data_IF_084886058719
#
_entry.id   IF_084886058719
#
_cell.length_a   1.000
_cell.length_b   1.000
_cell.length_c   1.000
_cell.angle_alpha   90.00
_cell.angle_beta   90.00
_cell.angle_gamma   90.00
#
_symmetry.space_group_name_H-M   'P 1'
#
loop_
_entity.id
_entity.type
_entity.pdbx_description
1 polymer ?
#
# COMPACT_ATOMS: atom_id res chain seq x y z
N UNK A 1 66.62 -28.88 -25.63
CA UNK A 1 68.21 -28.86 -24.98
C UNK A 1 68.15 -27.99 -24.53
N UNK A 2 69.37 -28.14 -23.57
CA UNK A 2 69.17 -29.01 -22.08
C UNK A 2 69.37 -27.71 -20.94
N UNK A 3 69.19 -28.24 -19.76
CA UNK A 3 70.73 -29.35 -18.88
C UNK A 3 69.48 -28.91 -17.80
N UNK A 4 69.15 -30.09 -16.65
CA UNK A 4 69.63 -30.39 -15.53
C UNK A 4 71.06 -30.95 -15.21
N UNK A 5 71.82 -31.17 -14.12
CA UNK A 5 71.50 -31.47 -12.81
C UNK A 5 72.18 -31.17 -12.00
N UNK A 6 71.37 -30.73 -10.23
CA UNK A 6 72.15 -32.44 -9.63
C UNK A 6 71.73 -32.64 -7.63
N UNK A 7 71.19 -33.78 -8.42
CA UNK A 7 71.26 -34.23 -6.08
C UNK A 7 72.67 -34.36 -5.25
N UNK A 8 72.11 -34.41 -4.59
CA UNK A 8 73.26 -34.71 -2.90
C UNK A 8 72.36 -35.16 -1.93
N UNK A 9 71.92 -36.31 -1.54
CA UNK A 9 71.89 -37.38 -0.64
C UNK A 9 72.47 -36.95 0.73
N UNK A 10 72.14 -37.05 1.47
CA UNK A 10 71.94 -38.00 2.87
C UNK A 10 71.18 -37.96 4.03
N UNK A 11 70.68 -38.98 4.28
CA UNK A 11 70.12 -39.61 5.77
C UNK A 11 71.18 -40.44 6.17
N UNK A 12 71.44 -41.02 7.69
CA UNK A 12 70.41 -40.60 8.66
C UNK A 12 70.65 -40.60 9.98
N UNK A 13 70.19 -40.14 11.24
CA UNK A 13 70.93 -41.14 12.44
C UNK A 13 70.02 -41.10 13.69
N UNK A 14 69.36 -42.39 14.18
CA UNK A 14 68.68 -42.46 15.27
C UNK A 14 69.97 -43.12 16.57
N UNK A 15 70.08 -43.47 17.46
CA UNK A 15 69.43 -43.37 18.44
C UNK A 15 69.35 -42.83 19.42
N UNK A 16 68.95 -42.09 20.60
CA UNK A 16 68.74 -42.80 22.15
C UNK A 16 67.22 -42.79 22.67
N UNK A 17 67.07 -43.48 24.03
CA UNK A 17 66.27 -43.63 24.65
C UNK A 17 66.84 -42.84 26.34
N UNK A 18 66.35 -42.10 26.88
CA UNK A 18 66.04 -42.14 28.03
C UNK A 18 64.25 -41.91 28.77
N UNK A 19 64.39 -42.53 29.90
CA UNK A 19 63.22 -42.80 30.34
C UNK A 19 63.31 -41.74 31.68
N UNK A 20 61.93 -41.54 31.80
CA UNK A 20 61.80 -41.18 33.11
C UNK A 20 61.04 -39.59 33.39
N UNK A 21 60.08 -39.87 34.36
CA UNK A 21 59.13 -39.48 34.96
C UNK A 21 57.73 -38.49 34.59
N UNK A 22 56.70 -39.22 35.18
CA UNK A 22 55.12 -38.96 34.76
C UNK A 22 54.97 -38.06 36.45
N UNK A 23 55.11 -36.84 35.62
CA UNK A 23 54.27 -35.73 36.28
C UNK A 23 53.21 -35.35 35.85
N UNK A 24 51.90 -35.96 36.62
CA UNK A 24 50.35 -35.36 36.60
C UNK A 24 50.23 -34.03 36.81
N UNK A 25 50.11 -33.57 35.53
CA UNK A 25 49.57 -31.80 35.65
C UNK A 25 48.23 -31.77 35.29
N UNK A 26 47.12 -31.39 36.33
CA UNK A 26 45.78 -31.36 35.97
C UNK A 26 45.56 -30.19 34.84
N UNK A 27 44.69 -30.41 33.47
CA UNK A 27 44.55 -29.57 32.94
C UNK A 27 43.70 -27.95 33.68
N UNK A 28 45.04 -27.24 33.27
CA UNK A 28 44.54 -25.91 33.79
C UNK A 28 43.31 -25.40 33.03
N UNK A 29 41.79 -25.00 33.89
CA UNK A 29 40.90 -24.62 34.02
C UNK A 29 40.80 -22.91 33.09
N UNK A 30 42.29 -22.76 32.60
CA UNK A 30 41.94 -21.37 31.54
C UNK A 30 42.30 -21.63 30.38
N UNK A 31 42.79 -22.60 29.90
CA UNK A 31 42.44 -23.09 28.08
C UNK A 31 41.63 -23.50 27.05
N UNK A 32 40.78 -24.06 28.38
CA UNK A 32 39.10 -24.30 28.11
C UNK A 32 38.53 -22.96 27.79
N UNK A 33 38.09 -21.79 28.46
CA UNK A 33 37.59 -20.76 28.72
C UNK A 33 38.35 -19.93 27.31
N UNK A 34 39.63 -19.63 26.99
CA UNK A 34 40.21 -18.77 25.98
C UNK A 34 39.70 -19.46 24.92
N UNK A 35 39.71 -20.77 24.99
CA UNK A 35 39.37 -21.57 23.12
C UNK A 35 38.05 -21.41 23.06
N UNK A 36 37.02 -21.20 24.20
CA UNK A 36 35.43 -20.95 23.66
C UNK A 36 35.50 -19.33 23.18
N UNK A 37 35.96 -18.41 23.96
CA UNK A 37 35.95 -17.06 23.55
C UNK A 37 36.52 -16.86 22.31
N UNK A 38 37.59 -17.70 21.71
CA UNK A 38 38.36 -17.30 20.60
C UNK A 38 37.33 -17.91 19.68
N UNK A 39 36.47 -18.90 19.84
CA UNK A 39 35.22 -19.41 18.88
C UNK A 39 34.45 -18.93 18.47
N UNK A 40 33.69 -17.85 19.41
CA UNK A 40 32.78 -16.99 20.06
C UNK A 40 33.14 -15.81 18.90
N UNK A 41 34.09 -15.58 18.91
CA UNK A 41 35.19 -14.28 18.30
C UNK A 41 34.96 -14.86 17.09
N UNK A 42 35.31 -15.37 16.52
CA UNK A 42 35.44 -16.04 15.52
C UNK A 42 34.03 -16.23 14.48
N UNK A 43 33.14 -16.67 15.36
CA UNK A 43 31.75 -16.95 15.16
C UNK A 43 30.95 -15.89 14.46
N UNK A 44 31.39 -14.58 15.77
CA UNK A 44 30.61 -13.50 15.37
C UNK A 44 31.45 -12.51 14.36
N UNK A 45 32.62 -12.89 14.10
CA UNK A 45 33.62 -12.18 12.86
C UNK A 45 32.84 -12.53 11.14
N UNK A 46 32.65 -13.91 11.65
CA UNK A 46 31.82 -14.60 10.49
C UNK A 46 30.46 -14.40 10.28
N UNK A 47 29.99 -14.54 11.38
CA UNK A 47 28.79 -13.61 11.26
C UNK A 47 28.70 -12.07 10.59
N UNK A 48 29.60 -11.17 11.07
CA UNK A 48 29.65 -10.18 10.84
C UNK A 48 29.73 -9.83 9.17
N UNK A 49 30.52 -10.85 9.26
CA UNK A 49 31.37 -10.87 7.47
C UNK A 49 29.96 -11.26 6.33
N UNK A 50 29.35 -12.16 6.68
CA UNK A 50 28.11 -12.68 6.12
C UNK A 50 27.32 -11.47 6.23
N UNK A 51 26.77 -10.70 7.07
CA UNK A 51 25.94 -9.89 6.92
C UNK A 51 26.03 -8.70 5.98
N UNK A 52 27.68 -8.49 6.17
CA UNK A 52 27.83 -7.12 5.51
C UNK A 52 28.16 -7.77 3.75
N UNK A 53 28.26 -8.46 3.70
CA UNK A 53 28.17 -9.56 2.23
C UNK A 53 26.93 -8.97 1.87
N UNK A 54 26.06 -9.59 3.01
CA UNK A 54 24.63 -10.11 2.00
C UNK A 54 24.20 -8.42 1.94
N UNK A 55 24.79 -7.57 2.62
CA UNK A 55 24.68 -6.07 2.94
C UNK A 55 24.44 -5.31 1.34
N UNK A 56 26.27 -5.73 0.86
CA UNK A 56 26.69 -5.42 -0.24
C UNK A 56 26.13 -5.61 -1.17
N UNK A 57 25.85 -7.11 -1.18
CA UNK A 57 24.78 -7.77 -2.42
C UNK A 57 23.17 -6.56 -2.51
N UNK A 58 22.46 -6.75 -1.57
CA UNK A 58 21.38 -5.65 -1.67
C UNK A 58 21.58 -4.64 -2.07
N UNK A 59 22.23 -3.75 -1.58
CA UNK A 59 22.53 -2.51 -2.26
C UNK A 59 22.84 -2.62 -3.62
N UNK A 60 24.05 -3.08 -3.84
CA UNK A 60 24.03 -3.85 -5.33
C UNK A 60 22.70 -3.87 -6.43
N UNK A 61 22.17 -4.88 -5.84
CA UNK A 61 20.84 -4.64 -5.91
C UNK A 61 19.55 -3.74 -5.93
N UNK A 62 19.82 -3.25 -5.83
CA UNK A 62 18.78 -2.22 -5.01
C UNK A 62 19.43 -1.12 -6.20
N UNK A 63 20.59 -0.39 -6.51
CA UNK A 63 21.15 0.06 -7.35
C UNK A 63 21.02 -0.47 -8.79
N UNK A 64 20.94 -1.68 -9.33
CA UNK A 64 20.40 -2.03 -10.49
C UNK A 64 19.37 -1.76 -10.46
N UNK A 65 18.23 -1.93 -9.53
CA UNK A 65 16.54 -1.66 -9.45
C UNK A 65 16.74 -0.23 -9.81
N UNK A 66 17.05 0.74 -8.68
CA UNK A 66 16.90 2.21 -9.14
C UNK A 66 17.27 2.66 -10.24
N UNK A 67 18.63 1.93 -10.96
CA UNK A 67 18.70 2.27 -12.32
C UNK A 67 18.03 2.37 -13.19
N UNK A 68 17.40 0.91 -13.00
CA UNK A 68 15.77 0.79 -14.16
C UNK A 68 14.88 1.06 -13.84
N UNK A 69 14.30 1.35 -12.46
CA UNK A 69 12.88 2.01 -12.16
C UNK A 69 12.57 3.48 -11.73
N UNK A 70 14.15 4.13 -11.92
CA UNK A 70 14.08 5.50 -11.32
C UNK A 70 13.71 5.72 -10.06
N UNK A 71 13.44 5.09 -9.20
CA UNK A 71 13.08 4.50 -7.79
C UNK A 71 13.15 3.40 -7.13
N UNK A 72 13.44 3.90 -5.28
CA UNK A 72 13.66 2.91 -4.75
C UNK A 72 12.74 1.87 -4.12
N UNK A 73 12.62 0.80 -4.97
CA UNK A 73 11.46 -0.06 -5.19
C UNK A 73 11.73 -0.83 -3.75
N UNK A 74 12.98 -1.09 -3.38
CA UNK A 74 12.96 -2.14 -1.55
C UNK A 74 12.20 -1.18 -0.79
N UNK A 75 12.65 0.23 -0.57
CA UNK A 75 12.04 1.21 0.40
C UNK A 75 10.64 1.37 -0.06
N UNK A 76 10.18 1.19 -1.04
CA UNK A 76 8.67 2.10 -1.09
C UNK A 76 8.27 0.49 -0.72
N UNK A 77 8.61 -0.74 -1.09
CA UNK A 77 7.69 -2.08 -0.27
C UNK A 77 7.86 -2.42 0.49
N UNK A 78 8.88 -1.94 1.45
CA UNK A 78 8.96 -2.00 2.81
C UNK A 78 7.93 -0.77 3.70
N UNK A 79 8.13 0.16 3.10
CA UNK A 79 6.81 0.98 3.55
C UNK A 79 5.31 0.55 3.26
N UNK A 80 4.95 -0.12 2.09
CA UNK A 80 4.07 -0.60 2.04
C UNK A 80 3.12 -1.79 2.62
N UNK A 81 4.53 -2.82 3.09
CA UNK A 81 4.30 -3.55 3.73
C UNK A 81 3.86 -3.09 5.15
N UNK A 82 5.00 -2.19 5.93
CA UNK A 82 4.39 -2.08 7.29
C UNK A 82 3.21 -0.91 7.75
N UNK A 83 2.74 -0.15 6.41
CA UNK A 83 1.80 -0.09 6.15
C UNK A 83 0.42 -0.52 5.94
N UNK A 84 0.42 -1.63 5.31
CA UNK A 84 -0.21 -3.05 5.03
C UNK A 84 -0.20 -3.64 6.39
N UNK A 85 0.62 -3.80 7.40
CA UNK A 85 0.76 -4.95 8.69
C UNK A 85 -0.47 -4.01 9.35
N UNK A 86 -0.01 -2.90 9.79
CA UNK A 86 -0.36 -1.64 10.58
C UNK A 86 -2.14 -1.96 10.35
N UNK A 87 -2.30 -1.32 9.43
CA UNK A 87 -4.20 -1.36 8.66
C UNK A 87 -4.62 -2.67 8.82
N UNK A 88 -4.08 -3.89 8.75
CA UNK A 88 -4.48 -5.03 8.76
C UNK A 88 -4.61 -5.52 10.53
N UNK A 89 -3.61 -5.02 11.02
CA UNK A 89 -3.77 -5.51 12.79
C UNK A 89 -4.86 -4.59 13.08
N UNK A 90 -5.05 -3.25 12.77
CA UNK A 90 -5.93 -1.95 13.27
C UNK A 90 -7.25 -2.61 13.12
N UNK A 91 -7.50 -3.02 12.03
CA UNK A 91 -8.73 -3.28 11.56
C UNK A 91 -9.36 -5.09 12.29
N UNK A 92 -8.60 -5.60 12.70
CA UNK A 92 -8.85 -6.91 13.13
C UNK A 92 -8.76 -6.59 14.73
N UNK A 93 -8.11 -5.69 15.17
CA UNK A 93 -7.96 -5.78 16.69
C UNK A 93 -8.83 -5.02 17.20
N UNK A 94 -8.63 -3.76 16.46
CA UNK A 94 -9.32 -2.57 17.35
C UNK A 94 -10.06 -2.14 16.23
N UNK A 95 -11.17 -1.81 15.79
CA UNK A 95 -12.16 -0.93 14.74
C UNK A 95 -11.84 0.31 14.94
N UNK A 96 -11.56 0.92 16.36
CA UNK A 96 -12.11 2.42 16.59
C UNK A 96 -10.39 3.09 15.75
N UNK A 97 -9.42 1.83 16.38
CA UNK A 97 -7.72 2.42 15.39
C UNK A 97 -7.88 2.51 14.04
N UNK A 98 -8.62 1.45 13.39
CA UNK A 98 -8.72 1.46 11.68
C UNK A 98 -9.63 2.58 11.45
N UNK A 99 -10.64 3.26 12.29
CA UNK A 99 -11.53 4.12 12.17
C UNK A 99 -11.22 5.68 11.76
N UNK A 100 -9.83 5.59 13.13
CA UNK A 100 -8.90 6.60 13.20
C UNK A 100 -7.71 6.84 12.13
N UNK A 101 -7.24 5.94 11.45
CA UNK A 101 -6.54 5.70 10.51
C UNK A 101 -7.04 6.21 9.17
N UNK A 102 -8.34 5.40 8.86
CA UNK A 102 -9.11 6.06 7.68
C UNK A 102 -9.74 7.73 7.34
N UNK A 103 -9.78 7.87 9.23
CA UNK A 103 -9.85 8.87 9.39
C UNK A 103 -8.31 10.40 8.73
N UNK A 104 -7.04 9.85 9.07
CA UNK A 104 -6.09 10.65 9.13
C UNK A 104 -5.87 10.69 7.24
N UNK A 105 -6.25 9.25 6.61
CA UNK A 105 -5.63 9.53 5.35
C UNK A 105 -7.44 9.82 4.51
N UNK A 106 -8.61 9.82 5.10
CA UNK A 106 -9.20 11.26 4.68
C UNK A 106 -8.96 12.14 4.26
N UNK A 107 -8.25 12.59 5.54
CA UNK A 107 -7.73 14.27 5.90
C UNK A 107 -6.32 14.53 4.92
N UNK A 108 -5.70 13.67 5.07
CA UNK A 108 -4.97 14.01 3.56
C UNK A 108 -4.89 13.90 2.62
N UNK A 109 -5.57 13.25 2.11
CA UNK A 109 -6.43 13.43 0.68
C UNK A 109 -7.31 14.23 0.48
N UNK A 110 -7.99 14.61 1.31
CA UNK A 110 -8.89 16.01 1.29
C UNK A 110 -7.60 17.45 0.78
N UNK A 111 -6.59 17.17 1.77
CA UNK A 111 -5.75 18.02 1.82
C UNK A 111 -5.18 18.40 0.54
N UNK A 112 -4.46 17.25 -0.02
CA UNK A 112 -4.38 17.02 -0.97
C UNK A 112 -4.85 17.80 -2.31
N UNK A 113 -6.11 17.11 -2.70
CA UNK A 113 -6.65 17.66 -3.58
C UNK A 113 -7.36 18.86 -3.75
N UNK A 114 -7.55 19.10 -2.64
CA UNK A 114 -8.03 21.00 -2.45
C UNK A 114 -6.83 21.66 -2.39
N UNK A 115 -5.40 20.94 -2.42
CA UNK A 115 -4.41 21.61 -2.67
C UNK A 115 -4.20 21.77 -4.51
N UNK A 116 -4.16 21.07 -4.79
CA UNK A 116 -4.05 20.70 -6.16
C UNK A 116 -4.77 21.52 -7.12
N UNK A 117 -6.20 21.62 -6.71
CA UNK A 117 -7.63 22.63 -7.31
C UNK A 117 -7.02 24.03 -7.28
N UNK A 118 -6.50 24.32 -5.90
CA UNK A 118 -6.27 25.48 -5.60
C UNK A 118 -5.29 25.93 -6.45
N UNK A 119 -3.80 25.11 -6.79
CA UNK A 119 -2.94 25.23 -7.69
C UNK A 119 -3.84 25.66 -8.92
N UNK A 120 -4.54 24.80 -9.22
CA UNK A 120 -5.26 24.97 -10.24
C UNK A 120 -6.47 26.42 -10.72
N UNK A 121 -6.01 26.99 -9.81
CA UNK A 121 -7.04 28.11 -9.83
C UNK A 121 -8.47 28.23 -9.40
N UNK A 122 -8.67 27.21 -8.42
CA UNK A 122 -9.87 26.98 -7.68
C UNK A 122 -9.99 27.16 -6.75
N UNK A 123 -11.05 27.92 -6.00
CA UNK A 123 -10.95 28.40 -4.66
C UNK A 123 -11.31 27.08 -3.42
N UNK A 124 -11.08 27.02 -2.78
CA UNK A 124 -11.19 25.59 -1.86
C UNK A 124 -11.07 25.58 -1.09
N UNK A 125 -11.81 25.48 0.46
CA UNK A 125 -11.41 26.32 1.75
C UNK A 125 -10.87 24.87 2.11
N UNK A 126 -10.06 24.39 2.88
CA UNK A 126 -9.35 23.03 3.49
C UNK A 126 -10.37 22.86 4.82
N UNK A 127 -10.61 24.18 5.49
CA UNK A 127 -10.87 23.60 6.91
C UNK A 127 -12.78 23.18 6.93
N UNK A 128 -13.43 23.53 6.34
CA UNK A 128 -14.81 23.07 5.88
C UNK A 128 -14.88 22.06 5.80
N UNK A 129 -14.01 21.85 4.34
CA UNK A 129 -14.02 20.36 3.79
C UNK A 129 -13.53 18.98 4.56
N UNK A 130 -12.57 19.27 5.39
CA UNK A 130 -12.55 18.40 6.61
C UNK A 130 -13.17 18.47 8.02
N UNK A 131 -13.69 19.07 8.08
CA UNK A 131 -14.93 19.35 9.10
C UNK A 131 -16.51 18.92 8.85
N UNK A 132 -16.29 18.92 7.63
CA UNK A 132 -17.96 17.79 6.93
C UNK A 132 -17.35 16.34 6.69
N UNK A 133 -15.87 16.29 6.17
CA UNK A 133 -15.82 14.94 6.01
C UNK A 133 -15.57 14.28 7.51
N UNK A 134 -15.36 14.94 8.65
CA UNK A 134 -14.88 14.01 10.06
C UNK A 134 -16.79 13.61 10.35
N UNK A 135 -17.37 14.83 9.49
CA UNK A 135 -18.98 14.55 9.84
C UNK A 135 -19.42 13.10 9.48
N UNK A 136 -18.82 13.51 8.48
CA UNK A 136 -19.08 12.32 7.07
C UNK A 136 -18.81 10.86 7.89
N UNK A 137 -17.30 10.62 8.42
CA UNK A 137 -16.94 9.12 8.97
C UNK A 137 -17.38 9.15 10.15
N UNK A 138 -17.76 9.96 10.99
CA UNK A 138 -18.55 9.64 12.43
C UNK A 138 -19.45 9.33 12.20
N UNK A 139 -20.04 9.84 11.38
CA UNK A 139 -21.80 9.55 11.03
C UNK A 139 -22.12 7.66 10.18
N UNK A 140 -21.17 7.25 9.32
CA UNK A 140 -20.88 6.54 8.67
C UNK A 140 -20.45 5.16 9.93
N UNK A 141 -19.61 5.78 11.01
CA UNK A 141 -19.21 4.31 11.70
C UNK A 141 -20.28 4.91 13.30
N UNK A 142 -20.91 5.29 13.51
CA UNK A 142 -21.87 5.55 14.59
C UNK A 142 -23.06 5.51 14.63
N UNK A 143 -23.53 5.80 13.31
CA UNK A 143 -25.12 6.16 12.95
C UNK A 143 -25.40 5.34 12.21
N UNK A 144 -26.93 4.92 12.09
CA UNK A 144 -27.34 3.55 10.82
C UNK A 144 -27.82 4.57 9.22
N UNK A 145 -27.42 3.65 8.51
CA UNK A 145 -27.41 4.26 7.05
C UNK A 145 -28.77 5.12 6.56
N UNK A 146 -29.30 5.38 7.09
CA UNK A 146 -30.61 6.31 7.11
C UNK A 146 -29.93 7.85 7.29
N UNK A 147 -29.43 8.17 8.86
CA UNK A 147 -29.28 9.63 9.42
C UNK A 147 -27.48 9.47 8.37
N UNK A 148 -27.09 8.12 7.92
CA UNK A 148 -25.70 8.97 7.11
C UNK A 148 -26.49 9.74 6.02
N UNK A 149 -27.20 9.16 4.85
CA UNK A 149 -27.76 10.01 3.96
C UNK A 149 -27.72 11.86 4.47
N UNK A 150 -28.78 11.66 5.33
CA UNK A 150 -28.87 13.24 6.43
C UNK A 150 -27.07 13.64 6.46
N UNK A 151 -26.18 13.20 6.88
CA UNK A 151 -25.11 14.23 7.22
C UNK A 151 -24.63 14.21 5.77
N UNK A 152 -24.51 13.25 5.02
CA UNK A 152 -24.38 13.66 3.51
C UNK A 152 -24.74 14.84 2.80
N UNK A 153 -26.09 15.24 3.47
CA UNK A 153 -26.64 16.05 2.27
C UNK A 153 -26.04 17.46 3.20
N UNK A 154 -26.17 17.64 4.67
CA UNK A 154 -25.77 18.63 5.23
C UNK A 154 -23.83 18.52 5.09
N UNK A 155 -23.27 17.52 5.10
CA UNK A 155 -21.66 17.79 4.75
C UNK A 155 -21.69 18.37 3.66
N UNK A 156 -22.46 18.29 2.53
CA UNK A 156 -22.15 18.75 1.01
C UNK A 156 -22.57 20.33 1.32
N UNK A 157 -23.71 20.51 2.21
CA UNK A 157 -24.29 21.68 2.53
C UNK A 157 -23.36 23.02 3.26
N UNK A 158 -23.04 22.58 4.57
CA UNK A 158 -21.60 23.00 4.62
C UNK A 158 -20.97 23.48 3.67
N UNK A 159 -20.28 23.12 3.26
CA UNK A 159 -18.96 23.20 2.04
C UNK A 159 -20.13 24.38 1.00
N UNK A 160 -21.08 24.05 0.55
CA UNK A 160 -21.44 25.18 0.04
C UNK A 160 -21.96 26.39 0.38
N UNK A 161 -22.45 26.32 1.83
CA UNK A 161 -22.82 27.57 2.26
C UNK A 161 -21.49 28.23 2.72
N UNK A 162 -20.53 27.50 3.04
CA UNK A 162 -18.84 28.30 3.21
C UNK A 162 -18.60 29.11 1.97
N UNK A 163 -18.81 28.44 1.25
CA UNK A 163 -17.87 28.73 0.01
C UNK A 163 -18.90 30.21 -0.74
N UNK A 164 -20.03 30.27 -0.52
CA UNK A 164 -21.26 31.23 -0.84
C UNK A 164 -21.24 32.28 0.73
N UNK A 165 -20.75 32.24 1.46
CA UNK A 165 -20.49 33.32 2.49
C UNK A 165 -18.99 33.77 2.23
N UNK A 166 -18.39 32.60 1.98
CA UNK A 166 -16.87 33.23 1.88
C UNK A 166 -16.65 34.32 0.65
N UNK A 167 -17.74 34.20 -0.31
CA UNK A 167 -17.46 34.88 -1.35
C UNK A 167 -18.22 36.01 -1.16
N UNK A 168 -19.12 36.04 -0.53
CA UNK A 168 -19.68 37.62 0.18
C UNK A 168 -18.63 38.60 0.52
N UNK A 169 -18.02 38.37 1.20
CA UNK A 169 -16.95 38.56 1.85
C UNK A 169 -15.54 38.50 1.84
N UNK A 170 -15.30 38.04 0.18
CA UNK A 170 -14.10 38.07 -0.25
C UNK A 170 -13.78 39.42 -1.01
N UNK A 171 -14.40 40.12 -1.38
CA UNK A 171 -14.69 40.84 -2.69
C UNK A 171 -13.62 40.72 -4.04
N UNK A 172 -12.87 39.68 -4.23
CA UNK A 172 -11.90 39.03 -4.47
C UNK A 172 -12.29 39.40 -6.43
N UNK A 173 -13.33 39.87 -6.61
CA UNK A 173 -13.96 40.01 -8.26
C UNK A 173 -14.39 38.63 -9.02
N UNK A 174 -14.14 37.86 -8.52
CA UNK A 174 -14.83 36.14 -9.49
C UNK A 174 -16.11 36.51 -10.30
N UNK A 175 -15.71 35.91 -10.81
CA UNK A 175 -17.41 35.83 -11.72
C UNK A 175 -18.00 34.73 -11.55
N UNK A 176 -19.67 34.94 -11.58
CA UNK A 176 -20.70 34.05 -11.16
C UNK A 176 -20.22 32.73 -11.19
N UNK A 177 -19.36 32.36 -12.40
CA UNK A 177 -19.47 31.06 -13.29
C UNK A 177 -18.33 30.88 -12.72
N UNK A 178 -16.96 31.35 -11.95
CA UNK A 178 -16.29 30.87 -10.74
C UNK A 178 -16.41 30.37 -9.96
N UNK A 179 -17.13 31.04 -9.29
CA UNK A 179 -18.06 30.99 -8.04
C UNK A 179 -19.06 29.52 -7.81
N UNK A 180 -19.75 29.55 -9.08
CA UNK A 180 -20.65 28.23 -9.53
C UNK A 180 -19.56 27.21 -9.63
N UNK A 181 -18.56 26.95 -10.62
CA UNK A 181 -17.32 25.81 -9.99
C UNK A 181 -16.48 25.69 -9.14
N UNK A 182 -16.53 26.76 -8.41
CA UNK A 182 -15.90 26.42 -6.82
C UNK A 182 -16.90 25.23 -6.22
N UNK A 183 -18.21 25.81 -6.11
CA UNK A 183 -18.97 25.14 -5.47
C UNK A 183 -19.38 23.83 -5.74
N UNK A 184 -19.78 23.55 -7.03
CA UNK A 184 -19.43 21.79 -7.66
C UNK A 184 -18.59 21.20 -7.43
N UNK A 185 -16.95 21.70 -7.63
CA UNK A 185 -15.75 21.31 -7.33
C UNK A 185 -15.68 20.76 -5.42
N UNK A 186 -16.03 21.66 -4.99
CA UNK A 186 -15.88 21.54 -3.29
C UNK A 186 -16.92 20.51 -2.95
N UNK A 187 -18.19 20.53 -3.60
CA UNK A 187 -19.04 19.56 -3.35
C UNK A 187 -18.51 17.86 -3.63
N UNK A 188 -17.62 17.79 -4.86
CA UNK A 188 -17.12 17.31 -5.43
C UNK A 188 -16.13 16.40 -4.60
N UNK A 189 -15.27 17.12 -3.98
CA UNK A 189 -14.13 16.51 -2.86
C UNK A 189 -14.84 15.95 -2.33
N UNK A 190 -16.18 16.59 -1.86
CA UNK A 190 -16.80 15.66 -0.70
C UNK A 190 -17.55 14.57 -0.99
N UNK A 191 -17.79 14.45 -2.03
CA UNK A 191 -18.78 13.50 -2.20
C UNK A 191 -17.52 12.22 -2.84
N UNK A 192 -16.32 12.80 -3.67
CA UNK A 192 -15.34 11.79 -3.93
C UNK A 192 -14.23 11.18 -2.75
N UNK A 193 -13.79 11.79 -1.63
CA UNK A 193 -13.06 11.75 -0.94
C UNK A 193 -13.60 10.88 0.80
N UNK A 194 -14.31 12.18 1.42
CA UNK A 194 -15.17 12.14 2.45
C UNK A 194 -16.54 10.73 2.51
N UNK A 195 -16.84 11.25 1.18
CA UNK A 195 -18.40 10.17 1.22
C UNK A 195 -18.05 9.00 0.92
N UNK A 196 -16.93 8.40 -0.19
CA UNK A 196 -16.35 7.31 -0.05
C UNK A 196 -15.64 6.77 0.84
N UNK A 197 -15.20 7.38 1.52
CA UNK A 197 -14.40 6.85 2.73
C UNK A 197 -15.81 6.05 3.68
N UNK A 198 -16.83 7.07 4.27
CA UNK A 198 -17.57 6.82 4.85
C UNK A 198 -18.16 5.58 4.51
N UNK A 199 -17.93 5.16 3.31
CA UNK A 199 -18.81 3.48 3.07
C UNK A 199 -18.25 2.77 3.52
N UNK A 200 -16.62 2.75 3.54
CA UNK A 200 -15.87 1.57 4.12
C UNK A 200 -16.25 1.84 5.84
N UNK A 201 -16.29 2.74 6.31
CA UNK A 201 -16.46 2.96 7.67
C UNK A 201 -18.07 2.42 7.99
N UNK A 202 -19.34 2.43 7.35
CA UNK A 202 -20.66 2.40 7.48
C UNK A 202 -20.22 0.19 7.17
N UNK A 203 -19.69 0.05 6.59
CA UNK A 203 -19.38 -1.26 6.07
C UNK A 203 -18.63 -1.99 7.51
N UNK A 204 -17.54 -1.27 8.17
CA UNK A 204 -16.75 -2.09 9.12
C UNK A 204 -17.81 -1.85 10.44
N UNK A 205 -18.78 -1.25 10.81
CA UNK A 205 -19.71 -1.13 11.78
C UNK A 205 -20.74 -2.17 11.69
N UNK A 206 -20.51 -2.69 10.44
CA UNK A 206 -21.67 -3.87 10.04
C UNK A 206 -21.15 -4.96 10.94
N UNK A 207 -21.77 -6.16 11.28
CA UNK A 207 -21.55 -7.69 12.02
C UNK A 207 -20.80 -8.28 10.88
N UNK A 208 -19.27 -8.32 11.59
CA UNK A 208 -18.16 -8.93 10.44
C UNK A 208 -17.83 -8.25 10.00
N UNK A 209 -17.97 -6.66 9.43
CA UNK A 209 -17.45 -5.82 8.71
C UNK A 209 -16.35 -5.33 8.52
N UNK A 210 -15.19 -5.84 9.71
CA UNK A 210 -13.72 -6.01 9.11
C UNK A 210 -13.86 -7.03 8.49
N UNK A 211 -14.01 -8.26 8.10
CA UNK A 211 -13.46 -9.18 7.49
C UNK A 211 -13.89 -8.57 5.78
N UNK A 212 -15.06 -8.13 5.63
CA UNK A 212 -15.01 -7.87 4.53
C UNK A 212 -14.76 -5.98 4.02
N UNK A 213 -14.12 -5.42 5.05
CA UNK A 213 -13.23 -4.52 5.02
C UNK A 213 -11.77 -4.83 4.46
N UNK A 214 -11.49 -5.83 5.21
CA UNK A 214 -10.32 -6.77 4.95
C UNK A 214 -10.11 -7.47 3.56
N UNK A 215 -11.71 -8.03 3.02
CA UNK A 215 -11.72 -8.42 1.65
C UNK A 215 -11.64 -7.60 0.69
N UNK A 216 -12.16 -6.17 0.48
CA UNK A 216 -11.93 -5.66 -0.61
C UNK A 216 -10.75 -4.75 -0.84
N UNK A 217 -9.71 -4.53 0.66
CA UNK A 217 -8.40 -4.56 0.61
C UNK A 217 -7.72 -5.19 -0.22
N UNK A 218 -7.75 -6.63 -0.04
CA UNK A 218 -6.96 -7.68 -0.10
C UNK A 218 -7.31 -7.63 -1.88
N UNK A 219 -8.39 -7.72 -2.37
CA UNK A 219 -8.72 -7.53 -3.74
C UNK A 219 -7.98 -6.58 -4.59
N UNK A 220 -8.30 -5.20 -4.24
CA UNK A 220 -7.69 -4.20 -4.71
C UNK A 220 -6.28 -4.27 -4.74
N UNK A 221 -5.44 -4.72 -3.64
CA UNK A 221 -3.80 -4.83 -4.07
C UNK A 221 -3.65 -6.39 -5.01
N UNK A 222 -4.31 -7.50 -4.67
CA UNK A 222 -4.32 -8.22 -5.58
C UNK A 222 -4.54 -7.99 -6.87
N UNK A 223 -5.34 -6.90 -7.40
CA UNK A 223 -5.39 -6.70 -8.96
C UNK A 223 -4.89 -5.82 -9.56
N UNK A 224 -4.43 -4.79 -8.43
CA UNK A 224 -3.48 -4.19 -8.64
C UNK A 224 -2.08 -5.04 -9.38
N UNK A 225 -1.62 -6.20 -8.23
CA UNK A 225 -0.57 -6.70 -8.63
C UNK A 225 -0.23 -7.18 -9.50
N UNK A 226 -1.85 -8.33 -9.91
CA UNK A 226 -2.01 -9.06 -10.86
C UNK A 226 -1.97 -8.34 -12.58
N UNK A 227 -2.77 -7.45 -12.40
CA UNK A 227 -2.10 -5.78 -13.48
C UNK A 227 -0.63 -5.82 -13.88
N UNK A 228 0.04 -5.44 -12.43
CA UNK A 228 1.58 -4.92 -12.78
C UNK A 228 2.60 -6.05 -13.47
N UNK A 229 1.83 -7.21 -12.82
CA UNK A 229 2.51 -8.94 -13.10
C UNK A 229 2.90 -8.62 -14.47
N UNK A 230 1.35 -9.31 -14.99
CA UNK A 230 1.12 -9.53 -16.40
C UNK A 230 1.11 -8.71 -17.36
N UNK A 231 1.11 -7.21 -16.95
CA UNK A 231 1.52 -6.10 -18.19
C UNK A 231 3.28 -6.02 -18.66
N UNK A 232 4.13 -6.79 -17.20
CA UNK A 232 5.02 -6.44 -17.70
C UNK A 232 5.75 -7.61 -18.13
N UNK A 233 4.82 -9.03 -17.78
CA UNK A 233 5.19 -10.47 -18.65
C UNK A 233 4.79 -10.56 -19.82
N UNK A 234 3.90 -10.29 -20.27
CA UNK A 234 3.19 -10.12 -21.94
C UNK A 234 2.44 -8.98 -22.28
N UNK A 235 3.13 -7.81 -21.44
CA UNK A 235 2.67 -6.52 -22.41
C UNK A 235 3.31 -5.98 -23.06
N UNK A 236 4.62 -6.60 -23.41
CA UNK A 236 5.61 -6.78 -24.50
C UNK A 236 5.92 -4.86 -24.93
N UNK A 237 5.68 -3.69 -24.16
CA UNK A 237 6.46 -2.42 -24.05
C UNK A 237 5.34 -1.58 -24.23
N UNK A 238 3.81 -2.67 -23.81
CA UNK A 238 2.74 -1.42 -23.89
C UNK A 238 2.08 -1.56 -25.53
N UNK A 239 1.76 -2.38 -26.37
CA UNK A 239 1.88 -2.66 -27.63
C UNK A 239 0.14 -2.96 -27.35
N UNK A 240 -0.76 -2.98 -26.54
CA UNK A 240 -1.74 -3.05 -26.38
C UNK A 240 -2.75 -1.91 -24.81
N UNK A 241 -2.42 -0.34 -25.36
CA UNK A 241 -2.75 0.33 -24.06
C UNK A 241 -4.29 0.00 -23.96
N UNK A 242 -4.68 0.39 -22.95
CA UNK A 242 -5.90 0.34 -22.93
C UNK A 242 -6.76 1.34 -22.34
N UNK A 243 -5.94 2.83 -22.41
CA UNK A 243 -6.24 4.36 -21.95
C UNK A 243 -5.19 5.21 -22.53
N UNK A 244 -4.75 5.07 -23.58
CA UNK A 244 -3.62 5.48 -24.06
C UNK A 244 -3.59 7.17 -23.61
N UNK A 245 -4.61 7.98 -23.21
CA UNK A 245 -4.54 9.37 -23.26
C UNK A 245 -4.50 9.84 -21.65
N UNK A 246 -4.95 8.64 -21.33
CA UNK A 246 -5.22 9.14 -19.21
C UNK A 246 -4.14 8.29 -18.45
N UNK A 247 -3.75 6.70 -18.98
CA UNK A 247 -2.45 5.93 -18.75
C UNK A 247 -2.51 5.17 -19.29
N UNK A 248 -1.00 5.58 -19.95
CA UNK A 248 -0.39 5.22 -21.35
C UNK A 248 0.19 3.77 -20.71
N UNK A 249 0.47 3.71 -19.69
CA UNK A 249 1.18 2.00 -19.19
C UNK A 249 0.00 1.12 -18.91
N UNK A 250 -1.09 1.37 -18.66
CA UNK A 250 -1.94 0.38 -18.12
C UNK A 250 -2.44 -0.66 -20.06
N UNK A 251 -2.27 -1.94 -19.78
CA UNK A 251 -2.63 -3.02 -20.93
C UNK A 251 -3.96 -3.25 -20.85
N UNK A 252 -4.34 -3.93 -22.01
CA UNK A 252 -5.19 -4.72 -21.76
C UNK A 252 -4.62 -6.12 -21.28
N UNK A 253 -3.34 -6.97 -21.42
CA UNK A 253 -3.06 -8.02 -20.84
C UNK A 253 -2.84 -7.86 -19.61
N UNK A 254 -2.39 -6.41 -18.89
CA UNK A 254 -2.80 -6.50 -17.66
C UNK A 254 -3.82 -6.26 -16.51
N UNK A 255 -4.68 -5.32 -17.48
CA UNK A 255 -6.36 -5.84 -16.91
C UNK A 255 -6.92 -7.40 -16.76
N UNK A 256 -6.13 -7.79 -18.08
CA UNK A 256 -6.83 -9.71 -18.47
C UNK A 256 -5.98 -10.07 -16.53
N UNK A 257 -4.70 -10.05 -16.43
CA UNK A 257 -4.26 -10.46 -15.31
C UNK A 257 -5.09 -10.32 -13.91
N UNK A 258 -5.05 -9.19 -13.69
CA UNK A 258 -5.85 -8.41 -12.62
C UNK A 258 -6.96 -9.33 -12.97
N UNK A 259 -7.63 -9.38 -13.76
CA UNK A 259 -9.22 -10.07 -13.72
C UNK A 259 -8.79 -11.38 -13.35
N UNK A 260 -8.21 -12.29 -14.29
CA UNK A 260 -7.94 -13.25 -13.47
C UNK A 260 -7.61 -13.20 -11.77
N UNK A 261 -6.55 -12.74 -11.60
CA UNK A 261 -6.01 -12.64 -10.49
C UNK A 261 -7.23 -12.20 -9.12
N UNK A 262 -8.52 -11.56 -9.97
CA UNK A 262 -9.81 -10.77 -8.70
C UNK A 262 -10.03 -11.93 -8.30
N UNK A 263 -10.80 -12.79 -9.54
CA UNK A 263 -11.36 -13.77 -9.90
C UNK A 263 -11.21 -15.23 -8.79
N UNK A 264 -9.75 -15.60 -8.79
CA UNK A 264 -9.17 -16.69 -8.12
C UNK A 264 -9.18 -16.03 -6.26
N UNK A 265 -8.91 -14.51 -6.14
CA UNK A 265 -8.20 -14.28 -5.01
C UNK A 265 -10.32 -13.94 -3.83
N UNK A 266 -11.25 -13.59 -5.16
CA UNK A 266 -12.27 -13.73 -4.53
C UNK A 266 -12.84 -14.53 -4.14
N UNK A 267 -13.08 -15.83 -4.95
CA UNK A 267 -13.26 -16.94 -4.32
C UNK A 267 -12.62 -17.67 -3.06
N UNK A 268 -11.25 -17.23 -2.71
CA UNK A 268 -10.60 -18.06 -1.89
C UNK A 268 -10.75 -17.02 -0.66
N UNK A 269 -11.14 -15.84 -1.14
CA UNK A 269 -11.55 -15.03 0.41
C UNK A 269 -13.45 -15.01 1.31
N UNK A 270 -14.31 -15.34 -0.38
CA UNK A 270 -15.05 -15.72 -0.22
C UNK A 270 -15.19 -16.98 0.82
N UNK A 271 -14.93 -17.93 0.31
CA UNK A 271 -14.85 -19.31 1.09
C UNK A 271 -13.98 -19.34 2.33
N UNK A 272 -13.25 -18.95 2.26
CA UNK A 272 -12.22 -19.30 3.43
C UNK A 272 -12.05 -17.96 4.63
N UNK A 273 -12.68 -16.64 4.19
CA UNK A 273 -12.74 -15.69 5.04
C UNK A 273 -14.16 -15.26 5.51
N UNK A 274 -14.64 -15.02 4.36
CA UNK A 274 -16.25 -14.70 4.55
C UNK A 274 -17.35 -15.80 5.26
N UNK A 275 -17.49 -17.02 4.39
CA UNK A 275 -18.14 -18.28 4.76
C UNK A 275 -19.00 -18.40 3.83
N UNK A 276 -18.62 -17.78 2.77
CA UNK A 276 -19.76 -17.56 1.76
C UNK A 276 -19.55 -18.26 0.45
N UNK A 277 -20.61 -18.88 -0.15
CA UNK A 277 -20.69 -19.89 -1.22
C UNK A 277 -19.89 -19.54 -2.13
N UNK A 278 -18.24 -20.39 -2.87
CA UNK A 278 -17.42 -20.07 -4.08
C UNK A 278 -17.78 -19.08 -5.24
N UNK A 279 -19.01 -19.10 -5.87
CA UNK A 279 -19.74 -18.08 -6.73
C UNK A 279 -19.83 -16.90 -6.58
N UNK A 280 -20.19 -16.63 -5.32
CA UNK A 280 -20.13 -15.33 -4.88
C UNK A 280 -18.94 -14.40 -5.11
N UNK A 281 -18.03 -15.44 -4.57
CA UNK A 281 -16.44 -14.80 -4.85
C UNK A 281 -16.17 -14.21 -6.28
N UNK A 282 -16.75 -15.48 -7.21
CA UNK A 282 -16.33 -14.56 -8.63
C UNK A 282 -17.01 -13.27 -8.71
N UNK A 283 -18.50 -13.14 -8.50
CA UNK A 283 -19.20 -11.77 -8.38
C UNK A 283 -18.23 -10.72 -7.55
N UNK A 284 -18.10 -11.29 -6.03
CA UNK A 284 -17.31 -9.92 -5.91
C UNK A 284 -16.02 -9.44 -5.98
N UNK A 285 -15.23 -10.53 -6.56
CA UNK A 285 -14.00 -10.22 -7.26
C UNK A 285 -14.05 -9.26 -8.59
N UNK A 286 -15.02 -9.46 -9.10
CA UNK A 286 -15.61 -8.84 -10.60
C UNK A 286 -15.57 -7.65 -10.24
N UNK A 287 -16.67 -7.44 -9.33
CA UNK A 287 -17.63 -6.26 -9.19
C UNK A 287 -16.27 -5.19 -8.48
N UNK A 288 -15.76 -5.50 -7.45
CA UNK A 288 -14.56 -4.84 -6.68
C UNK A 288 -13.29 -4.66 -7.84
N UNK A 289 -12.98 -5.36 -8.78
CA UNK A 289 -11.92 -4.99 -10.20
C UNK A 289 -12.08 -3.98 -10.94
N UNK A 290 -13.59 -4.00 -11.06
CA UNK A 290 -14.57 -3.10 -11.88
C UNK A 290 -14.09 -1.51 -11.59
N UNK A 291 -14.59 -1.86 -10.07
CA UNK A 291 -14.93 -0.47 -9.09
C UNK A 291 -13.11 0.23 -9.22
N UNK A 292 -12.35 -0.91 -9.17
CA UNK A 292 -11.12 -0.15 -8.74
C UNK A 292 -10.49 0.02 -10.05
N UNK A 293 -10.80 -0.16 -10.76
CA UNK A 293 -10.30 0.26 -12.64
C UNK A 293 -10.65 1.27 -12.58
N UNK A 294 -12.30 1.24 -12.47
CA UNK A 294 -12.75 2.78 -12.86
C UNK A 294 -12.71 3.83 -12.00
N UNK A 295 -12.17 3.68 -10.66
CA UNK A 295 -11.40 4.81 -9.41
C UNK A 295 -10.30 5.51 -10.02
N UNK A 296 -9.31 4.17 -10.46
CA UNK A 296 -7.92 4.72 -11.11
C UNK A 296 -7.87 5.46 -12.45
N UNK A 297 -8.82 5.13 -12.91
CA UNK A 297 -8.83 5.59 -14.13
C UNK A 297 -9.74 7.41 -14.16
N UNK A 298 -10.52 7.26 -13.41
CA UNK A 298 -10.78 8.42 -12.89
C UNK A 298 -10.13 9.65 -12.35
N UNK A 299 -9.50 9.42 -11.32
CA UNK A 299 -8.37 9.74 -10.79
C UNK A 299 -6.93 10.20 -11.82
N UNK A 300 -7.02 9.05 -12.56
CA UNK A 300 -6.21 9.56 -13.76
C UNK A 300 -6.44 10.71 -14.43
N UNK A 301 -7.56 10.50 -14.86
CA UNK A 301 -8.16 11.80 -15.44
C UNK A 301 -8.40 13.03 -14.81
N UNK A 302 -8.36 12.80 -13.82
CA UNK A 302 -8.82 14.12 -13.25
C UNK A 302 -7.37 14.96 -13.02
N UNK A 303 -5.87 14.13 -12.97
CA UNK A 303 -5.05 14.60 -12.65
C UNK A 303 -4.67 14.97 -14.10
N UNK A 304 -4.90 14.62 -15.43
CA UNK A 304 -4.44 15.23 -16.99
C UNK A 304 -5.25 16.42 -16.54
N UNK A 305 -7.16 16.69 -16.37
CA UNK A 305 -6.97 17.87 -16.27
C UNK A 305 -6.65 19.24 -15.41
N UNK A 306 -6.24 18.67 -14.31
CA UNK A 306 -5.70 19.60 -13.89
C UNK A 306 -3.77 19.87 -13.55
N UNK A 307 -3.80 19.01 -15.49
CA UNK A 307 -2.38 19.45 -15.91
C UNK A 307 -1.03 18.94 -15.07
N UNK A 308 -1.67 18.10 -14.15
CA UNK A 308 -0.70 17.09 -12.65
C UNK A 308 -0.50 15.90 -13.36
N UNK A 309 0.40 15.37 -12.68
CA UNK A 309 1.11 13.53 -12.37
C UNK A 309 0.76 13.06 -11.80
N UNK A 310 0.73 13.64 -10.39
CA UNK A 310 0.91 12.99 -9.02
C UNK A 310 -0.17 14.24 -8.46
N UNK A 311 -0.60 13.88 -7.01
CA UNK A 311 -1.53 14.86 -6.54
C UNK A 311 -0.79 15.47 -5.55
N UNK A 312 0.37 14.54 -4.84
CA UNK A 312 1.31 15.38 -3.96
C UNK A 312 2.64 14.94 -4.25
N UNK A 313 3.65 15.09 -3.20
CA UNK A 313 4.79 14.46 -3.19
C UNK A 313 5.25 14.28 -1.61
N UNK A 314 4.09 13.53 -0.97
CA UNK A 314 4.44 13.54 0.54
C UNK A 314 4.64 12.18 1.23
N UNK A 315 4.89 11.67 0.32
CA UNK A 315 5.18 9.74 0.28
C UNK A 315 5.97 9.61 0.03
N UNK A 316 7.40 9.80 0.55
CA UNK A 316 8.56 9.43 -0.69
C UNK A 316 8.55 7.91 -1.25
N UNK A 317 8.80 8.31 -2.65
CA UNK A 317 8.74 7.39 -3.63
C UNK A 317 7.02 6.77 -4.19
N UNK A 318 6.12 7.37 -3.25
CA UNK A 318 4.93 6.94 -3.50
C UNK A 318 3.28 7.59 -3.75
N UNK A 319 4.41 8.82 -4.12
CA UNK A 319 3.52 10.41 -5.01
C UNK A 319 2.16 10.64 -3.27
N UNK A 320 1.00 11.16 -3.70
CA UNK A 320 0.21 11.12 -2.77
C UNK A 320 -0.75 10.37 -2.17
N UNK A 321 -1.25 10.70 -1.10
CA UNK A 321 -2.14 10.05 -0.30
C UNK A 321 -3.53 9.16 -1.26
N UNK A 322 -3.96 9.90 -1.78
CA UNK A 322 -5.11 10.38 -2.42
C UNK A 322 -4.85 9.32 -3.94
N UNK A 323 -3.40 9.51 -4.66
CA UNK A 323 -3.23 8.69 -5.43
C UNK A 323 -3.08 6.52 -5.22
N UNK A 324 -2.81 6.61 -4.09
CA UNK A 324 -3.31 5.24 -3.16
C UNK A 324 -4.61 4.75 -2.81
N UNK A 325 -5.48 5.64 -2.63
CA UNK A 325 -6.82 5.66 -2.40
C UNK A 325 -7.97 5.38 -4.02
N UNK A 326 -7.08 5.98 -4.81
CA UNK A 326 -8.02 5.67 -6.03
C UNK A 326 -8.70 4.59 -6.48
N UNK A 327 -8.07 3.28 -6.45
CA UNK A 327 -8.92 2.34 -6.45
C UNK A 327 -9.68 1.97 -5.00
N UNK A 328 -9.10 2.11 -4.10
CA UNK A 328 -10.03 1.70 -2.69
C UNK A 328 -11.30 2.58 -2.50
N UNK A 329 -11.27 4.06 -2.98
CA UNK A 329 -12.24 4.85 -2.70
C UNK A 329 -13.84 3.94 -3.41
N UNK A 330 -13.54 4.05 -4.45
CA UNK A 330 -15.43 3.43 -5.15
C UNK A 330 -15.18 1.68 -4.69
N UNK A 331 -14.05 1.22 -4.50
CA UNK A 331 -14.26 -0.29 -4.22
C UNK A 331 -15.06 -0.57 -2.67
N UNK A 332 -14.81 0.68 -1.76
CA UNK A 332 -15.69 0.58 -0.52
C UNK A 332 -16.99 0.50 -0.90
N UNK A 333 -17.59 1.05 -1.58
CA UNK A 333 -19.14 1.49 -2.05
C UNK A 333 -19.61 0.39 -2.48
N UNK A 334 -18.64 -0.09 -3.50
CA UNK A 334 -19.06 -2.06 -3.60
C UNK A 334 -19.05 -2.90 -3.35
N UNK A 335 -17.88 -2.82 -2.08
CA UNK A 335 -17.94 -3.19 -1.12
C UNK A 335 -18.79 -3.96 -0.15
N UNK A 336 -19.52 -2.37 0.33
CA UNK A 336 -20.80 -2.05 1.06
C UNK A 336 -22.43 -2.69 0.61
N UNK A 337 -22.32 -2.06 -0.96
CA UNK A 337 -23.47 -2.76 -1.91
C UNK A 337 -23.50 -4.39 -1.54
N UNK A 338 -22.18 -5.00 -1.89
CA UNK A 338 -22.04 -6.36 -1.62
C UNK A 338 -22.18 -7.32 -0.70
N UNK A 339 -21.98 -6.01 0.35
CA UNK A 339 -21.95 -6.60 1.73
C UNK A 339 -23.63 -7.16 2.30
N UNK A 340 -24.68 -5.90 1.67
CA UNK A 340 -26.11 -6.11 2.17
C UNK A 340 -26.91 -7.19 0.92
N UNK A 341 -26.04 -7.68 -0.07
CA UNK A 341 -27.01 -9.13 -1.17
C UNK A 341 -26.20 -9.88 -0.81
N UNK A 342 -25.02 -10.22 -0.35
CA UNK A 342 -24.17 -11.95 -0.07
C UNK A 342 -24.44 -11.92 1.44
N UNK A 343 -24.16 -11.01 2.31
CA UNK A 343 -23.90 -11.76 3.62
C UNK A 343 -25.21 -12.27 3.56
N UNK A 344 -26.59 -12.24 3.29
CA UNK A 344 -27.44 -12.99 3.86
C UNK A 344 -27.47 -14.47 3.62
N UNK A 345 -26.42 -14.99 2.61
CA UNK A 345 -25.82 -16.40 1.83
C UNK A 345 -24.68 -16.93 2.58
N UNK A 346 -24.51 -16.50 3.64
CA UNK A 346 -23.55 -16.78 4.83
C UNK A 346 -24.31 -18.35 4.93
N UNK A 347 -23.44 -19.32 5.48
CA UNK A 347 -23.53 -20.45 6.21
C UNK A 347 -23.82 -19.80 8.07
N UNK A 348 -25.14 -19.84 8.30
CA UNK A 348 -24.92 -19.86 9.33
C UNK A 348 -24.59 -20.44 10.89
#
# INVERSE_FOLDING_TARGET
>A
MPEAPDADETAPDLPSHRRGDSARRAPATGEGVTAIESQLRAMRTDAEQHIAHARAEFDQANERIKERTGRDLIVASLIGVAIGVVVVASLIFIKGLFALFALGAMALAVFEFSRALQVSGRRIDVIPQLAAGVLLLASGFFVGLWLHWVATLAAVAIVVVWRLTAQLHAGDGRSPRDVVADVLVGAFVQLYVPFLTSMAMILLAQDGGEWWVLAFLVLAVVADTGAYVSGLTFGRGGRHPMAPRISPKKTWEGFAGAFVAALIAGVLLAVFMLQLPWWTGLIFGAVVLATATVGDLGESMLKRDLGIKDMSSWLPVHGGVLDRLDSILPSATAALAMYYVLSPLGVS
#
